data_IF_810067795864
#
_entry.id   IF_810067795864
#
_cell.length_a   1.000
_cell.length_b   1.000
_cell.length_c   1.000
_cell.angle_alpha   90.00
_cell.angle_beta   90.00
_cell.angle_gamma   90.00
#
_symmetry.space_group_name_H-M   'P 1'
#
loop_
_entity.id
_entity.type
_entity.pdbx_description
1 polymer ?
#
# COMPACT_ATOMS: atom_id res chain seq x y z
N UNK A 1 -1.77 -8.95 18.98
CA UNK A 1 -1.21 -8.55 17.41
C UNK A 1 -0.06 -8.67 17.03
N UNK A 2 0.74 -9.41 16.13
CA UNK A 2 1.09 -9.61 15.85
C UNK A 2 1.73 -8.15 14.92
N UNK A 3 3.52 -7.67 15.03
CA UNK A 3 3.82 -6.71 14.40
C UNK A 3 3.63 -6.41 12.52
N UNK A 4 3.09 -5.26 11.95
CA UNK A 4 3.37 -5.08 10.72
C UNK A 4 4.85 -5.77 10.34
N UNK A 5 4.57 -6.20 9.18
CA UNK A 5 6.04 -7.02 8.61
C UNK A 5 6.32 -6.84 7.22
N UNK A 6 7.02 -6.42 6.23
CA UNK A 6 7.49 -5.72 4.97
C UNK A 6 8.56 -6.90 4.51
N UNK A 7 7.70 -7.72 3.80
CA UNK A 7 8.44 -8.72 2.62
C UNK A 7 9.25 -7.87 2.10
N UNK A 8 10.69 -8.61 1.60
CA UNK A 8 11.66 -7.82 0.68
C UNK A 8 11.07 -8.38 -0.92
N UNK A 9 10.46 -9.77 -0.85
CA UNK A 9 10.23 -10.14 -2.30
C UNK A 9 8.84 -10.66 -2.73
N UNK A 10 8.30 -10.89 -3.96
CA UNK A 10 7.28 -11.37 -4.26
C UNK A 10 6.50 -12.68 -4.13
N UNK A 11 7.59 -13.35 -4.16
CA UNK A 11 7.02 -15.11 -3.77
C UNK A 11 7.15 -15.29 -2.66
N UNK A 12 7.43 -14.80 -1.69
CA UNK A 12 7.10 -15.15 -0.19
C UNK A 12 5.85 -13.96 0.13
N UNK A 13 5.67 -12.82 0.04
CA UNK A 13 3.68 -12.20 0.14
C UNK A 13 3.28 -13.37 -0.25
N UNK A 14 2.97 -13.42 -1.91
CA UNK A 14 2.20 -14.06 -2.32
C UNK A 14 1.87 -15.44 -1.74
N UNK A 15 3.10 -16.49 -1.44
CA UNK A 15 2.86 -17.89 -0.30
C UNK A 15 2.07 -17.49 1.29
N UNK A 16 2.85 -16.90 1.93
CA UNK A 16 2.07 -16.45 3.15
C UNK A 16 0.89 -15.52 3.05
N UNK A 17 0.66 -15.04 2.32
CA UNK A 17 -0.32 -14.60 2.33
C UNK A 17 -1.04 -13.49 3.83
N UNK A 18 0.23 -13.07 3.92
CA UNK A 18 -0.33 -12.03 5.05
C UNK A 18 1.03 -10.63 4.71
N UNK A 19 0.94 -10.01 5.87
CA UNK A 19 1.80 -8.38 5.82
C UNK A 19 1.76 -7.57 4.29
N UNK A 20 2.90 -7.21 4.29
CA UNK A 20 3.02 -6.11 3.00
C UNK A 20 3.95 -6.64 2.17
N UNK A 21 4.03 -5.90 0.49
CA UNK A 21 4.89 -5.79 -0.02
C UNK A 21 4.87 -4.95 -1.42
N UNK A 22 6.22 -4.03 -1.10
CA UNK A 22 6.57 -3.14 -2.20
C UNK A 22 6.96 -3.39 -3.19
N UNK A 23 5.78 -3.29 -4.44
CA UNK A 23 6.23 -3.56 -5.31
C UNK A 23 7.30 -2.06 -5.94
N UNK A 24 8.81 -2.74 -6.92
CA UNK A 24 9.28 -1.74 -7.02
C UNK A 24 9.34 -2.27 -8.63
N UNK A 25 9.65 -1.00 -9.66
CA UNK A 25 10.32 -1.32 -11.12
C UNK A 25 8.82 -1.35 -12.03
N UNK A 26 7.69 -1.14 -11.33
CA UNK A 26 6.76 -0.71 -12.10
C UNK A 26 6.11 0.89 -12.41
N UNK A 27 5.66 1.16 -13.27
CA UNK A 27 5.15 2.61 -13.40
C UNK A 27 4.78 3.48 -12.81
N UNK A 28 4.10 2.56 -11.86
CA UNK A 28 3.33 2.79 -10.37
C UNK A 28 3.43 2.47 -9.63
N UNK A 29 4.82 3.10 -8.46
CA UNK A 29 4.51 1.98 -7.41
C UNK A 29 3.65 2.05 -6.44
N UNK A 30 3.96 0.75 -5.64
CA UNK A 30 2.78 0.46 -4.94
C UNK A 30 2.91 -0.21 -3.45
N UNK A 31 2.17 -0.16 -2.18
CA UNK A 31 2.04 -1.42 -1.78
C UNK A 31 0.83 -2.39 -1.46
N UNK A 32 1.45 -3.53 -1.87
CA UNK A 32 0.45 -4.70 -1.61
C UNK A 32 0.37 -5.09 -0.28
N UNK A 33 -1.12 -5.39 0.04
CA UNK A 33 -1.00 -5.61 1.77
C UNK A 33 -2.07 -6.95 1.80
N UNK A 34 -2.13 -7.43 2.61
CA UNK A 34 -2.76 -8.96 2.67
C UNK A 34 -3.58 -8.90 4.42
N UNK A 35 -4.61 -8.23 4.67
CA UNK A 35 -4.96 -8.33 6.04
C UNK A 35 -6.81 -8.64 6.23
N UNK A 36 -6.83 -9.47 7.07
CA UNK A 36 -7.95 -9.81 7.51
C UNK A 36 -8.75 -10.89 6.30
N UNK A 37 -7.63 -11.61 5.81
CA UNK A 37 -7.99 -11.99 4.36
C UNK A 37 -8.44 -11.72 3.00
N UNK A 38 -8.36 -10.64 2.81
CA UNK A 38 -8.26 -9.57 2.12
C UNK A 38 -6.80 -8.98 1.37
N UNK A 39 -6.88 -8.97 0.22
CA UNK A 39 -5.96 -8.77 -0.51
C UNK A 39 -6.11 -6.39 -0.90
N UNK A 40 -5.14 -5.86 -0.16
CA UNK A 40 -5.68 -4.19 -0.26
C UNK A 40 -4.15 -3.95 -1.47
N UNK A 41 -4.49 -2.87 -1.58
CA UNK A 41 -3.53 -2.41 -3.13
C UNK A 41 -3.67 -0.29 -2.63
N UNK A 42 -2.50 -0.06 -2.10
CA UNK A 42 -2.08 1.06 -2.05
C UNK A 42 -1.17 1.63 -2.85
N UNK A 43 -1.37 2.71 -4.16
CA UNK A 43 -0.44 3.44 -4.81
C UNK A 43 -0.54 4.80 -4.47
N UNK A 44 0.61 5.32 -4.78
CA UNK A 44 0.74 6.70 -5.02
C UNK A 44 0.74 7.20 -6.88
N UNK A 45 -0.21 7.68 -6.63
CA UNK A 45 -0.56 8.68 -8.17
C UNK A 45 -0.11 9.87 -8.05
N UNK A 46 0.94 10.38 -7.09
CA UNK A 46 1.76 11.61 -7.61
C UNK A 46 0.85 12.84 -6.55
N UNK A 47 -0.59 12.96 -7.24
CA UNK A 47 -1.43 13.71 -6.52
C UNK A 47 -1.70 13.31 -5.20
N UNK A 48 -2.79 12.13 -5.47
CA UNK A 48 -3.53 11.49 -4.91
C UNK A 48 -2.95 10.06 -4.79
N UNK A 49 -3.28 9.46 -2.88
CA UNK A 49 -3.43 7.45 -2.60
C UNK A 49 -4.85 7.24 -3.79
N UNK A 50 -4.35 6.23 -4.10
CA UNK A 50 -5.47 4.97 -4.65
C UNK A 50 -5.14 4.10 -3.81
N UNK A 51 -6.57 3.96 -2.87
CA UNK A 51 -6.73 2.64 -2.09
C UNK A 51 -7.58 1.45 -2.23
N UNK A 52 -7.24 0.23 -3.05
CA UNK A 52 -8.34 -0.32 -3.44
C UNK A 52 -8.20 -1.75 -2.79
N UNK A 53 -9.38 -2.29 -2.82
CA UNK A 53 -9.42 -4.21 -2.55
C UNK A 53 -10.19 -4.57 -4.01
N UNK A 54 -10.57 -6.04 -3.48
CA UNK A 54 -11.68 -6.45 -4.68
C UNK A 54 -13.30 -5.75 -4.48
N UNK A 55 -13.78 -5.06 -3.32
CA UNK A 55 -14.97 -4.86 -3.02
C UNK A 55 -14.98 -3.35 -3.68
N UNK A 56 -14.33 -2.30 -3.40
CA UNK A 56 -13.91 -0.85 -3.93
C UNK A 56 -12.80 -0.25 -4.11
N UNK A 57 -12.74 1.31 -4.79
CA UNK A 57 -11.38 2.03 -4.90
C UNK A 57 -11.89 3.10 -3.86
N UNK A 58 -10.90 3.53 -3.18
CA UNK A 58 -10.65 4.80 -2.49
C UNK A 58 -9.81 6.03 -2.84
N UNK A 59 -10.07 6.93 -3.81
CA UNK A 59 -9.03 8.09 -3.78
C UNK A 59 -8.60 9.13 -2.21
N UNK A 60 -7.87 9.49 -2.03
CA UNK A 60 -7.32 10.05 -0.86
C UNK A 60 -6.43 11.42 -0.93
N UNK A 61 -6.83 12.31 -0.93
CA UNK A 61 -5.78 13.70 -0.07
C UNK A 61 -4.18 12.90 0.35
N UNK A 62 -3.30 12.85 -0.45
CA UNK A 62 -2.06 12.33 0.19
C UNK A 62 -1.48 12.63 1.24
N UNK A 63 -1.70 14.26 1.93
CA UNK A 63 -1.09 14.83 2.93
C UNK A 63 -2.31 14.66 4.18
N UNK A 64 -3.89 14.67 4.37
CA UNK A 64 -4.53 14.42 5.24
C UNK A 64 -5.24 13.15 5.04
N UNK A 65 -5.32 12.01 4.20
CA UNK A 65 -5.90 10.95 4.28
C UNK A 65 -7.64 11.33 4.21
N UNK A 66 -7.91 12.44 3.81
CA UNK A 66 -9.03 12.91 3.67
C UNK A 66 -9.36 12.49 2.10
N UNK A 67 -10.80 11.32 2.51
CA UNK A 67 -11.65 10.75 0.93
C UNK A 67 -12.26 12.25 0.32
N UNK A 68 -11.21 11.95 -1.26
CA UNK A 68 -12.17 12.26 -2.14
C UNK A 68 -12.99 11.93 -3.20
N UNK A 69 -12.79 10.70 -2.74
CA UNK A 69 -13.53 9.89 -4.23
C UNK A 69 -13.49 8.06 -3.54
N UNK A 70 -15.08 7.90 -3.80
CA UNK A 70 -15.19 5.92 -3.32
C UNK A 70 -15.96 5.16 -4.73
N UNK A 71 -15.40 4.63 -4.94
CA UNK A 71 -16.43 3.47 -6.01
C UNK A 71 -16.25 2.46 -5.61
N UNK A 72 -17.85 1.92 -5.48
CA UNK A 72 -18.13 0.35 -5.15
C UNK A 72 -18.26 0.19 -5.85
N UNK A 73 -17.85 -1.41 -6.09
CA UNK A 73 -17.92 -3.01 -6.80
C UNK A 73 -18.69 -3.76 -5.82
N UNK A 74 -18.87 -4.11 -4.84
CA UNK A 74 -19.55 -5.13 -3.97
C UNK A 74 -20.20 -4.14 -2.84
N UNK A 75 -21.72 -4.56 -2.76
CA UNK A 75 -22.18 -4.37 -0.79
C UNK A 75 -21.72 -4.68 0.42
N UNK A 76 -20.46 -4.43 0.19
CA UNK A 76 -20.10 -4.68 1.74
C UNK A 76 -19.00 -3.00 2.49
N UNK A 77 -19.44 -3.51 3.95
CA UNK A 77 -18.68 -2.32 4.76
C UNK A 77 -17.66 -2.11 4.99
N UNK A 78 -17.46 -0.91 5.10
CA UNK A 78 -16.04 0.19 4.65
C UNK A 78 -15.43 0.47 6.01
N UNK A 79 -15.77 0.63 7.20
CA UNK A 79 -15.30 0.88 8.44
C UNK A 79 -13.90 0.62 8.49
N UNK A 80 -13.56 -0.71 8.89
CA UNK A 80 -12.34 -1.27 9.36
C UNK A 80 -11.64 -1.41 7.96
N UNK A 81 -11.38 -0.85 6.68
CA UNK A 81 -10.66 -0.68 5.44
C UNK A 81 -9.98 0.63 5.48
N UNK A 82 -10.53 1.95 5.84
CA UNK A 82 -10.14 2.98 6.41
C UNK A 82 -8.29 2.56 7.30
N UNK A 83 -8.94 1.95 8.73
CA UNK A 83 -7.64 1.79 9.29
C UNK A 83 -6.58 1.22 8.58
N UNK A 84 -6.84 0.19 7.71
CA UNK A 84 -5.87 -0.14 6.60
C UNK A 84 -5.70 0.68 5.59
N UNK A 85 -6.12 1.46 5.40
CA UNK A 85 -5.33 2.06 4.30
C UNK A 85 -4.50 3.45 5.02
N UNK A 86 -4.53 3.96 5.95
CA UNK A 86 -3.58 4.47 6.95
C UNK A 86 -2.64 3.86 7.28
N UNK A 87 -2.78 2.71 7.49
CA UNK A 87 -1.43 1.91 7.97
C UNK A 87 -0.62 1.45 6.72
N UNK A 88 -1.04 1.43 6.08
CA UNK A 88 -0.51 1.07 4.67
C UNK A 88 0.04 2.83 4.02
N UNK A 89 -0.90 3.73 4.43
CA UNK A 89 0.21 4.93 4.13
C UNK A 89 1.53 5.39 4.77
N UNK A 90 1.37 4.86 6.24
CA UNK A 90 2.67 4.84 6.76
C UNK A 90 3.81 4.37 6.16
N UNK A 91 3.54 2.79 5.82
CA UNK A 91 4.17 1.76 5.59
C UNK A 91 5.06 1.92 4.03
N UNK A 92 3.93 2.42 3.14
CA UNK A 92 4.35 3.05 1.75
C UNK A 92 5.07 3.77 1.72
N UNK A 93 5.26 5.39 2.66
CA UNK A 93 5.99 6.50 2.83
C UNK A 93 7.56 5.93 3.18
N UNK A 94 7.71 4.76 4.30
CA UNK A 94 8.57 4.31 5.04
C UNK A 94 9.77 3.09 3.64
N UNK A 95 8.68 2.81 2.95
CA UNK A 95 9.39 1.77 1.77
C UNK A 95 9.87 3.08 0.61
N UNK A 96 9.21 3.72 0.44
CA UNK A 96 9.60 4.39 -0.30
C UNK A 96 10.65 5.40 -0.48
N UNK A 97 11.16 6.01 1.48
CA UNK A 97 12.29 6.23 1.76
C UNK A 97 13.54 5.28 1.70
N UNK A 98 13.02 4.24 2.30
CA UNK A 98 14.00 3.48 1.96
C UNK A 98 14.57 2.97 0.61
N UNK A 99 14.17 2.55 -0.29
CA UNK A 99 14.13 2.56 -1.47
C UNK A 99 14.68 3.62 -2.32
N UNK A 100 14.56 4.79 -1.89
CA UNK A 100 15.07 6.16 -2.59
C UNK A 100 16.52 6.27 -1.61
N UNK A 101 16.79 5.79 -0.62
CA UNK A 101 17.82 5.89 0.29
C UNK A 101 19.12 4.96 -0.50
N UNK A 102 18.54 3.81 -0.54
CA UNK A 102 19.77 2.73 -1.11
C UNK A 102 20.39 3.28 -2.11
N UNK A 103 19.43 3.78 -2.91
CA UNK A 103 19.77 4.41 -4.65
C UNK A 103 20.63 5.64 -4.66
N UNK A 104 20.81 6.59 -3.75
CA UNK A 104 21.78 7.34 -3.89
C UNK A 104 23.22 7.14 -3.36
N UNK A 105 23.21 5.91 -2.59
CA UNK A 105 24.73 5.21 -2.03
C UNK A 105 25.33 4.61 -3.19
N UNK A 106 24.76 3.91 -3.98
CA UNK A 106 25.22 2.86 -5.32
C UNK A 106 25.95 4.35 -6.46
N UNK A 107 25.55 5.36 -6.56
CA UNK A 107 26.08 6.27 -7.30
C UNK A 107 27.29 7.10 -5.71
N UNK A 108 28.34 6.18 -5.79
CA UNK A 108 29.76 6.53 -5.63
C UNK A 108 31.13 5.78 -6.11
N UNK A 109 31.19 5.98 -6.93
CA UNK A 109 32.68 5.52 -7.72
C UNK A 109 32.74 4.93 -8.87
#
# INVERSE_FOLDING_TARGET
KEKPHLYLNRESFKKEKDGFYYEQGSTEPCLLGYQNKKQYKLTDKGEFLYFESEDFGMSFNKENMQVENIRVFSDSGFEQDMEIAAEMKVILTGAQSFYQGTKKEITTN
#
